data_IF_311532976253
#
_entry.id   IF_311532976253
#
_cell.length_a   1.000
_cell.length_b   1.000
_cell.length_c   1.000
_cell.angle_alpha   90.00
_cell.angle_beta   90.00
_cell.angle_gamma   90.00
#
_symmetry.space_group_name_H-M   'P 1'
#
loop_
_entity.id
_entity.type
_entity.pdbx_description
1 polymer ?
#
# COMPACT_ATOMS: atom_id res chain seq x y z
N UNK A 1 -0.23 -1.42 -7.73
CA UNK A 1 -0.83 -0.62 -7.37
C UNK A 1 -0.66 0.74 -8.13
N UNK A 2 -1.76 0.97 -9.06
CA UNK A 2 -1.60 2.48 -10.06
C UNK A 2 -2.08 3.38 -9.41
N UNK A 3 -1.56 4.13 -9.40
CA UNK A 3 -2.26 5.56 -8.61
C UNK A 3 -2.22 6.46 -9.09
N UNK A 4 -2.92 7.36 -9.73
CA UNK A 4 -4.19 8.43 -10.01
C UNK A 4 -3.63 9.85 -9.07
N UNK A 5 -2.26 10.49 -9.46
CA UNK A 5 -1.79 11.53 -8.52
C UNK A 5 -2.83 12.87 -9.01
N UNK A 6 -3.76 13.53 -9.01
CA UNK A 6 -4.09 15.02 -9.79
C UNK A 6 -4.24 16.01 -8.33
N UNK A 7 -2.98 16.66 -8.75
CA UNK A 7 -2.37 18.04 -8.17
C UNK A 7 -1.57 18.52 -8.59
N UNK A 8 -1.80 20.41 -8.62
CA UNK A 8 -0.94 21.10 -9.85
C UNK A 8 0.34 21.91 -9.15
N UNK A 9 0.19 21.72 -7.81
CA UNK A 9 1.63 22.45 -7.27
C UNK A 9 2.45 21.00 -7.67
N UNK A 10 3.64 21.87 -8.62
CA UNK A 10 4.71 20.67 -8.62
C UNK A 10 5.50 20.31 -7.89
N UNK A 11 6.31 20.80 -6.55
CA UNK A 11 6.99 20.95 -5.92
C UNK A 11 5.92 19.75 -5.07
N UNK A 12 5.19 19.53 -4.59
CA UNK A 12 4.08 19.23 -4.26
C UNK A 12 4.11 17.35 -4.77
N UNK A 13 4.25 17.52 -5.68
CA UNK A 13 3.72 16.67 -6.81
C UNK A 13 4.78 15.67 -7.10
N UNK A 14 5.81 16.78 -7.03
CA UNK A 14 7.09 15.62 -7.26
C UNK A 14 7.74 15.02 -6.12
N UNK A 15 7.68 15.35 -4.86
CA UNK A 15 7.72 14.77 -3.37
C UNK A 15 6.73 13.27 -3.11
N UNK A 16 5.36 13.66 -3.38
CA UNK A 16 4.45 12.81 -3.27
C UNK A 16 5.03 11.62 -4.68
N UNK A 17 5.31 11.87 -6.11
CA UNK A 17 5.34 11.33 -6.85
C UNK A 17 6.65 10.04 -6.47
N UNK A 18 7.79 10.53 -6.03
CA UNK A 18 9.10 10.11 -5.57
C UNK A 18 8.60 8.77 -4.38
N UNK A 19 8.30 9.53 -3.46
CA UNK A 19 7.19 8.30 -1.91
C UNK A 19 6.82 7.19 -2.99
N UNK A 20 5.66 7.42 -3.50
CA UNK A 20 4.79 6.58 -4.43
C UNK A 20 5.47 5.38 -5.03
N UNK A 21 6.61 6.01 -5.23
CA UNK A 21 6.85 4.92 -6.65
C UNK A 21 8.31 3.97 -5.83
N UNK A 22 8.81 4.52 -4.84
CA UNK A 22 9.50 4.12 -3.54
C UNK A 22 8.84 3.02 -3.09
N UNK A 23 7.78 3.18 -3.05
CA UNK A 23 6.47 1.86 -2.48
C UNK A 23 6.95 0.64 -4.10
N UNK A 24 7.02 0.93 -5.06
CA UNK A 24 6.80 0.22 -5.82
C UNK A 24 5.75 0.64 -7.00
N UNK A 25 5.00 1.60 -6.61
CA UNK A 25 3.69 1.98 -7.12
C UNK A 25 3.76 2.50 -8.73
N UNK A 26 2.86 2.22 -9.38
CA UNK A 26 3.04 3.47 -10.81
C UNK A 26 1.54 4.32 -10.56
N UNK A 27 2.16 5.29 -10.75
CA UNK A 27 2.04 6.74 -10.83
C UNK A 27 1.87 7.75 -12.06
N UNK A 28 0.25 7.68 -12.40
CA UNK A 28 0.16 8.70 -13.40
C UNK A 28 -0.56 9.78 -12.81
N UNK A 29 0.38 10.93 -13.34
CA UNK A 29 0.30 12.46 -12.95
C UNK A 29 -0.83 13.38 -13.68
N UNK A 30 -1.27 14.24 -13.34
CA UNK A 30 -2.38 15.41 -13.73
C UNK A 30 -2.44 17.01 -12.69
N UNK A 31 -2.08 18.02 -13.85
CA UNK A 31 -2.46 19.16 -13.06
C UNK A 31 -3.53 19.82 -13.13
N UNK A 32 -5.08 18.95 -13.82
CA UNK A 32 -5.75 20.15 -14.01
C UNK A 32 -7.08 18.88 -14.05
N UNK A 33 -8.02 19.91 -13.36
CA UNK A 33 -9.26 18.63 -12.87
C UNK A 33 -10.19 18.12 -14.23
N UNK A 34 -9.74 19.10 -15.21
CA UNK A 34 -10.57 18.60 -16.91
C UNK A 34 -10.39 17.24 -17.53
N UNK A 35 -8.91 17.09 -17.17
CA UNK A 35 -8.34 15.90 -17.03
C UNK A 35 -8.25 14.73 -16.51
N UNK A 36 -7.88 15.19 -15.51
CA UNK A 36 -8.72 14.27 -14.42
C UNK A 36 -9.88 13.86 -14.39
N UNK A 37 -10.93 14.48 -14.90
CA UNK A 37 -12.26 13.44 -15.15
C UNK A 37 -12.38 12.54 -15.73
N UNK A 38 -11.77 12.45 -17.11
CA UNK A 38 -11.59 11.69 -18.17
C UNK A 38 -10.59 10.50 -17.79
N UNK A 39 -9.67 10.80 -17.26
CA UNK A 39 -8.32 9.76 -16.59
C UNK A 39 -9.09 8.67 -16.04
N UNK A 40 -10.09 8.90 -14.33
CA UNK A 40 -10.36 8.51 -14.00
C UNK A 40 -11.76 7.50 -14.16
N UNK A 41 -11.99 7.63 -15.85
CA UNK A 41 -13.09 6.27 -15.77
C UNK A 41 -12.54 5.60 -17.19
N UNK A 42 -11.37 5.75 -16.67
CA UNK A 42 -10.56 4.52 -17.89
C UNK A 42 -10.64 3.12 -16.96
N UNK A 43 -10.82 3.70 -16.11
CA UNK A 43 -10.71 1.83 -15.32
C UNK A 43 -9.65 1.05 -14.73
N UNK A 44 -7.91 2.03 -15.13
CA UNK A 44 -6.94 1.50 -15.07
C UNK A 44 -6.17 1.86 -13.25
N UNK A 45 -6.95 2.72 -12.72
CA UNK A 45 -6.19 3.43 -11.68
C UNK A 45 -7.08 2.34 -10.67
N UNK A 46 -6.12 1.78 -9.22
CA UNK A 46 -6.41 1.13 -7.77
C UNK A 46 -6.86 2.37 -7.20
N UNK A 47 -6.57 3.49 -6.83
CA UNK A 47 -6.47 4.51 -5.96
C UNK A 47 -6.46 6.19 -7.26
N UNK A 48 -7.24 6.88 -6.67
CA UNK A 48 -6.94 8.43 -6.32
C UNK A 48 -6.53 8.76 -5.19
N UNK A 49 -5.53 10.15 -5.58
CA UNK A 49 -5.39 10.97 -4.91
C UNK A 49 -5.34 12.52 -5.56
N UNK A 50 -6.48 13.35 -4.89
CA UNK A 50 -7.29 14.22 -5.69
C UNK A 50 -7.34 15.60 -5.15
N UNK A 51 -6.44 16.98 -5.38
CA UNK A 51 -6.69 18.01 -4.48
C UNK A 51 -8.33 18.96 -4.88
N UNK A 52 -8.63 19.42 -3.75
CA UNK A 52 -9.48 20.25 -4.03
C UNK A 52 -9.28 21.54 -4.80
N UNK A 53 -8.18 22.50 -4.85
CA UNK A 53 -8.11 23.45 -5.41
C UNK A 53 -7.01 23.39 -6.50
N UNK A 54 -8.08 22.40 -7.39
CA UNK A 54 -7.20 22.10 -8.38
C UNK A 54 -8.01 23.37 -9.68
N UNK A 55 -7.04 23.68 -10.80
CA UNK A 55 -6.96 25.16 -11.78
C UNK A 55 -7.99 24.24 -12.56
N UNK A 56 -9.03 25.14 -13.34
CA UNK A 56 -10.29 25.30 -14.22
C UNK A 56 -11.81 24.05 -13.88
N UNK A 57 -11.14 22.95 -13.03
CA UNK A 57 -12.62 21.84 -12.62
C UNK A 57 -12.09 21.82 -11.29
N UNK A 58 -12.77 22.19 -9.84
CA UNK A 58 -12.49 21.97 -8.76
C UNK A 58 -12.89 20.30 -8.40
N UNK A 59 -11.78 20.10 -7.58
CA UNK A 59 -11.66 18.74 -7.36
C UNK A 59 -12.83 18.11 -6.56
N UNK A 60 -13.65 18.56 -6.05
CA UNK A 60 -15.31 18.07 -5.47
C UNK A 60 -16.05 18.01 -6.79
N UNK A 61 -15.75 18.40 -8.28
CA UNK A 61 -16.67 18.57 -9.18
C UNK A 61 -15.99 17.31 -9.42
N UNK A 62 -14.80 17.21 -9.86
CA UNK A 62 -14.26 15.97 -10.72
C UNK A 62 -14.83 14.84 -9.57
N UNK A 63 -14.61 14.50 -8.63
CA UNK A 63 -15.25 13.24 -8.01
C UNK A 63 -16.65 13.40 -8.26
N UNK A 64 -17.24 14.21 -7.97
CA UNK A 64 -18.90 14.13 -8.39
C UNK A 64 -18.80 13.10 -9.95
N UNK A 65 -17.95 13.78 -10.53
CA UNK A 65 -18.58 13.28 -11.66
C UNK A 65 -17.88 12.14 -12.17
N UNK A 66 -17.11 11.07 -11.32
CA UNK A 66 -16.23 10.26 -11.37
C UNK A 66 -17.15 9.29 -10.78
N UNK A 67 -18.21 9.33 -9.66
CA UNK A 67 -19.44 8.96 -9.37
C UNK A 67 -20.22 8.82 -9.85
N UNK A 68 -21.00 10.22 -10.38
CA UNK A 68 -22.09 10.15 -11.32
C UNK A 68 -22.03 8.82 -12.64
N UNK A 69 -20.89 8.65 -13.11
CA UNK A 69 -20.34 7.96 -13.94
C UNK A 69 -19.68 6.53 -13.84
N UNK A 70 -20.27 5.99 -12.49
CA UNK A 70 -19.73 4.64 -11.94
C UNK A 70 -18.57 4.39 -11.65
N UNK A 71 -17.25 4.70 -11.64
CA UNK A 71 -16.52 5.09 -10.95
C UNK A 71 -16.38 4.90 -9.49
N UNK A 72 -15.73 3.35 -9.48
CA UNK A 72 -15.76 2.91 -7.69
C UNK A 72 -14.53 2.88 -6.88
N UNK A 73 -12.83 2.88 -7.64
CA UNK A 73 -12.27 3.00 -7.37
C UNK A 73 -12.20 4.43 -6.37
N UNK A 74 -11.04 4.00 -4.92
CA UNK A 74 -11.20 4.72 -3.85
C UNK A 74 -10.68 6.46 -3.61
N UNK A 75 -11.23 7.35 -3.41
CA UNK A 75 -10.65 8.36 -3.27
C UNK A 75 -10.24 9.11 -2.24
N UNK A 76 -8.88 9.35 -2.45
CA UNK A 76 -8.34 10.24 -1.16
C UNK A 76 -8.28 12.19 -1.37
N UNK A 77 -9.02 12.77 -0.88
CA UNK A 77 -9.06 14.48 -1.15
C UNK A 77 -8.28 14.47 -0.41
N UNK A 78 -6.98 15.47 -1.33
CA UNK A 78 -5.95 16.25 -0.84
C UNK A 78 -6.98 18.41 -0.12
N UNK A 79 -7.17 18.42 1.07
CA UNK A 79 -7.25 19.66 0.95
C UNK A 79 -7.01 20.46 2.05
N UNK A 80 -6.77 21.96 2.08
CA UNK A 80 -6.02 22.82 2.79
C UNK A 80 -7.39 23.76 3.42
N UNK A 81 -8.65 22.86 3.79
CA UNK A 81 -9.81 23.14 4.14
C UNK A 81 -10.10 22.45 5.31
N UNK A 82 -9.78 23.32 6.78
CA UNK A 82 -10.15 22.43 7.67
C UNK A 82 -11.10 22.45 8.44
N UNK A 83 -12.22 23.48 7.62
CA UNK A 83 -13.20 23.04 8.40
C UNK A 83 -14.18 21.17 8.36
N UNK A 84 -14.67 21.20 9.54
CA UNK A 84 -15.62 20.29 9.30
C UNK A 84 -16.71 19.99 8.42
N UNK A 85 -17.52 21.42 8.01
CA UNK A 85 -18.70 20.77 7.24
C UNK A 85 -17.92 20.67 6.00
N UNK A 86 -16.83 20.92 5.23
CA UNK A 86 -15.69 20.37 3.89
C UNK A 86 -15.48 18.93 4.06
N UNK A 87 -15.36 18.96 4.90
CA UNK A 87 -14.84 16.76 5.17
C UNK A 87 -16.18 16.14 5.24
N UNK A 88 -16.95 16.63 5.83
CA UNK A 88 -18.48 15.99 5.63
C UNK A 88 -19.17 16.22 3.89
N UNK A 89 -19.22 17.40 3.73
CA UNK A 89 -19.81 17.67 2.16
C UNK A 89 -19.06 16.81 1.25
N UNK A 90 -17.77 16.29 1.25
CA UNK A 90 -17.18 15.87 0.59
C UNK A 90 -17.31 14.17 0.91
N UNK A 91 -17.11 13.28 1.81
CA UNK A 91 -17.51 11.82 2.25
C UNK A 91 -18.91 11.85 1.60
N UNK A 92 -19.98 12.62 1.71
CA UNK A 92 -21.20 12.49 1.05
C UNK A 92 -21.14 12.71 -0.59
N UNK A 93 -20.38 13.43 -1.38
CA UNK A 93 -19.88 13.43 -2.35
C UNK A 93 -19.33 12.37 -2.96
N UNK A 94 -18.67 10.90 -2.01
CA UNK A 94 -18.21 9.97 -2.55
C UNK A 94 -16.69 9.78 -2.33
N UNK A 95 -16.22 10.80 -1.32
CA UNK A 95 -14.70 10.33 -1.08
C UNK A 95 -14.60 9.34 -0.56
N UNK A 96 -14.01 9.08 -0.09
CA UNK A 96 -13.43 7.53 1.04
C UNK A 96 -12.35 7.83 1.85
N UNK A 97 -11.52 8.92 1.86
CA UNK A 97 -11.01 9.48 3.18
C UNK A 97 -10.55 10.98 2.68
N UNK A 98 -9.76 11.73 3.18
CA UNK A 98 -9.06 12.98 3.55
C UNK A 98 -8.16 13.25 4.52
N UNK A 99 -7.07 14.02 3.44
CA UNK A 99 -5.71 14.41 4.48
C UNK A 99 -5.63 15.85 4.35
N UNK A 100 -5.77 16.39 4.93
CA UNK A 100 -5.34 17.73 5.20
C UNK A 100 -3.54 18.45 5.24
N UNK A 101 -3.50 19.20 4.07
CA UNK A 101 -2.42 20.73 3.90
C UNK A 101 -2.39 20.91 4.64
N UNK A 102 -0.66 21.19 5.35
CA UNK A 102 0.00 20.51 5.23
C UNK A 102 0.27 18.82 5.90
N UNK A 103 0.91 18.07 5.38
CA UNK A 103 0.86 16.56 5.76
C UNK A 103 2.06 16.22 5.34
N UNK A 104 2.43 14.82 6.03
CA UNK A 104 3.52 14.02 6.40
C UNK A 104 3.18 12.88 5.11
N UNK A 105 4.51 12.40 4.56
CA UNK A 105 4.22 11.79 3.34
C UNK A 105 3.98 10.19 4.35
N UNK A 106 4.43 9.53 5.13
CA UNK A 106 3.98 8.37 6.01
C UNK A 106 2.99 8.70 5.89
N UNK A 107 2.29 9.65 6.17
CA UNK A 107 0.63 9.45 6.76
C UNK A 107 0.17 9.83 5.07
N UNK A 108 0.25 9.85 4.19
CA UNK A 108 -0.05 9.86 2.82
C UNK A 108 -0.10 8.24 2.57
N UNK A 109 0.97 7.23 2.22
CA UNK A 109 1.09 6.78 2.09
C UNK A 109 0.78 5.46 2.82
N UNK A 110 0.46 5.43 4.21
CA UNK A 110 -0.27 4.79 5.19
C UNK A 110 -2.18 5.30 4.60
N UNK A 111 -2.60 6.15 4.33
CA UNK A 111 -4.27 6.24 3.64
C UNK A 111 -4.31 5.20 2.62
N UNK A 112 -3.28 5.53 2.06
CA UNK A 112 -3.35 4.86 0.53
C UNK A 112 -3.50 3.54 0.75
N UNK A 113 -2.45 2.71 1.53
CA UNK A 113 -2.63 1.46 1.40
C UNK A 113 -3.25 0.63 2.11
N UNK A 114 -4.05 1.66 2.78
CA UNK A 114 -5.68 1.06 3.50
C UNK A 114 -6.66 1.31 2.49
N UNK A 115 -6.83 2.37 1.72
CA UNK A 115 -7.71 2.75 0.65
C UNK A 115 -7.47 1.54 -0.66
N UNK A 116 -6.34 1.03 -1.04
CA UNK A 116 -5.90 -0.08 -2.06
C UNK A 116 -6.48 -1.40 -1.89
N UNK A 117 -6.06 -1.31 -0.35
CA UNK A 117 -7.10 -2.87 0.33
C UNK A 117 -8.26 -2.73 0.12
N UNK A 118 -9.01 -1.50 0.34
CA UNK A 118 -10.97 -1.85 0.45
C UNK A 118 -11.21 -1.92 -1.35
N UNK A 119 -10.04 -1.09 -1.97
CA UNK A 119 -10.61 -1.43 -3.66
C UNK A 119 -10.22 -2.79 -4.12
N UNK A 120 -9.51 -3.63 -3.56
CA UNK A 120 -8.96 -5.16 -4.11
C UNK A 120 -10.03 -6.13 -3.51
N UNK A 121 -11.60 -5.47 -3.02
CA UNK A 121 -12.30 -6.39 -2.33
C UNK A 121 -11.94 -7.47 -1.17
N UNK A 122 -10.61 -7.06 -0.39
CA UNK A 122 -10.33 -7.46 0.30
C UNK A 122 -10.90 -6.74 1.83
N UNK A 123 -12.14 -6.91 2.12
CA UNK A 123 -12.86 -6.50 3.44
C UNK A 123 -12.12 -7.08 4.59
N UNK A 124 -11.34 -8.78 3.85
CA UNK A 124 -10.43 -8.83 5.30
C UNK A 124 -8.80 -8.55 4.69
N UNK A 125 -8.53 -7.96 5.87
CA UNK A 125 -7.56 -7.00 5.92
C UNK A 125 -6.08 -8.21 6.43
N UNK A 126 -6.54 -9.28 5.21
CA UNK A 126 -5.78 -10.45 5.27
C UNK A 126 -4.86 -11.16 4.29
N UNK A 127 -3.66 -11.35 4.06
CA UNK A 127 -2.84 -11.89 3.00
C UNK A 127 -2.61 -13.42 3.67
N UNK A 128 -3.27 -14.60 2.62
CA UNK A 128 -3.00 -15.83 3.33
C UNK A 128 -1.91 -16.24 2.41
N UNK A 129 -1.15 -17.04 2.69
CA UNK A 129 -0.18 -18.00 2.04
C UNK A 129 0.10 -19.74 2.83
N UNK A 130 -0.72 -20.81 1.78
CA UNK A 130 -0.75 -21.76 2.50
C UNK A 130 -2.08 -21.68 3.47
N UNK A 131 -1.66 -22.31 4.92
CA UNK A 131 -2.18 -22.18 5.92
C UNK A 131 -1.93 -21.02 7.06
N UNK A 132 -1.02 -20.11 6.69
CA UNK A 132 -0.73 -19.09 6.69
C UNK A 132 -1.80 -17.61 6.42
N UNK A 133 -2.21 -16.95 7.73
CA UNK A 133 -3.04 -16.30 7.48
C UNK A 133 -2.17 -14.27 8.36
N UNK A 134 -2.27 -13.77 7.65
CA UNK A 134 -1.90 -12.39 7.93
C UNK A 134 -2.48 -11.27 7.93
N UNK A 135 -3.18 -10.93 9.08
CA UNK A 135 -4.61 -9.61 9.60
C UNK A 135 -3.10 -8.81 9.82
N UNK A 136 -3.50 -8.17 8.62
CA UNK A 136 -2.50 -6.49 8.48
C UNK A 136 -2.56 -5.47 9.31
N UNK A 137 -3.94 -5.76 9.52
CA UNK A 137 -4.80 -4.60 10.71
C UNK A 137 -3.97 -4.64 12.40
N UNK A 138 -3.98 -5.89 12.37
CA UNK A 138 -3.86 -6.32 13.82
C UNK A 138 -2.40 -6.45 13.88
N UNK A 139 -2.17 -6.76 12.92
CA UNK A 139 -0.21 -7.07 12.88
C UNK A 139 -0.48 -8.21 13.64
N UNK A 140 -1.04 -9.19 12.84
CA UNK A 140 -0.74 -10.39 13.70
C UNK A 140 -1.00 -11.45 12.60
N UNK A 141 0.14 -12.69 12.70
CA UNK A 141 0.29 -14.10 12.01
C UNK A 141 -0.58 -14.68 12.69
N UNK A 142 -1.63 -15.54 11.96
CA UNK A 142 -1.95 -17.11 12.53
C UNK A 142 -1.92 -18.21 11.34
N UNK A 143 -1.68 -18.60 12.15
CA UNK A 143 -1.94 -20.68 11.09
C UNK A 143 -2.34 -21.10 11.83
N UNK A 144 -3.63 -21.55 10.71
CA UNK A 144 -4.66 -22.80 11.51
C UNK A 144 -5.85 -22.01 12.70
N UNK A 145 -5.66 -20.39 12.57
CA UNK A 145 -6.47 -19.96 13.42
C UNK A 145 -5.73 -19.75 14.78
N UNK A 146 -4.44 -20.09 14.70
CA UNK A 146 -3.65 -19.85 15.83
C UNK A 146 -2.71 -18.61 15.75
N UNK A 147 -2.61 -17.85 16.94
CA UNK A 147 -1.28 -16.85 16.46
C UNK A 147 0.21 -17.71 16.54
N UNK A 148 0.90 -17.01 15.50
CA UNK A 148 2.00 -17.17 15.72
C UNK A 148 2.94 -15.93 16.31
N UNK A 149 2.99 -16.07 17.16
CA UNK A 149 4.25 -15.14 17.99
C UNK A 149 5.42 -14.55 16.80
N UNK A 150 5.62 -13.51 16.24
CA UNK A 150 6.73 -12.75 16.33
C UNK A 150 7.40 -11.44 16.17
N UNK A 151 8.26 -10.78 16.33
CA UNK A 151 8.74 -10.03 16.68
C UNK A 151 8.77 -8.91 15.61
N UNK A 152 8.75 -7.84 16.36
CA UNK A 152 8.23 -6.81 14.76
C UNK A 152 8.74 -6.99 13.87
N UNK A 153 9.97 -6.88 13.63
CA UNK A 153 10.71 -7.22 12.91
C UNK A 153 10.54 -8.24 12.19
N UNK A 154 10.50 -9.51 12.55
CA UNK A 154 9.70 -10.52 11.79
C UNK A 154 8.59 -10.50 11.10
N UNK A 155 7.53 -9.92 11.68
CA UNK A 155 6.61 -9.39 10.98
C UNK A 155 6.30 -8.66 9.98
N UNK A 156 6.98 -7.59 9.87
CA UNK A 156 7.64 -6.42 8.99
C UNK A 156 8.13 -6.99 7.74
N UNK A 157 9.21 -8.46 8.03
CA UNK A 157 9.71 -9.15 6.86
C UNK A 157 8.78 -9.66 6.26
N UNK A 158 7.84 -10.67 7.63
CA UNK A 158 7.04 -11.39 7.04
C UNK A 158 5.86 -10.65 5.84
N UNK A 159 5.16 -9.69 6.43
CA UNK A 159 4.53 -9.24 6.01
C UNK A 159 4.79 -9.02 4.84
N UNK A 160 6.29 -7.72 4.17
CA UNK A 160 6.89 -7.54 2.82
C UNK A 160 6.50 -9.04 1.94
N UNK A 161 7.38 -10.28 2.67
CA UNK A 161 6.98 -11.34 1.65
C UNK A 161 5.95 -11.86 1.41
N UNK A 162 5.17 -11.82 2.63
CA UNK A 162 3.67 -12.27 2.22
C UNK A 162 2.81 -11.92 1.44
N UNK A 163 2.99 -10.52 1.25
CA UNK A 163 2.44 -9.22 0.28
C UNK A 163 2.87 -9.59 -1.48
N UNK A 164 4.26 -10.37 -1.42
CA UNK A 164 5.06 -10.67 -2.56
C UNK A 164 5.06 -12.03 -2.90
N UNK A 165 4.28 -12.92 -2.18
CA UNK A 165 4.53 -14.16 -2.25
C UNK A 165 4.94 -14.71 -3.85
N UNK A 166 5.95 -16.06 -3.86
CA UNK A 166 5.91 -16.23 -5.52
C UNK A 166 6.86 -15.46 -6.43
N UNK A 167 7.18 -14.30 -5.82
CA UNK A 167 7.96 -13.01 -6.36
C UNK A 167 8.92 -12.61 -5.29
N UNK A 168 10.40 -12.64 -6.39
CA UNK A 168 11.47 -12.23 -5.58
C UNK A 168 11.49 -11.17 -4.70
N UNK A 169 11.62 -10.48 -3.47
CA UNK A 169 12.38 -9.37 -3.16
C UNK A 169 13.45 -9.06 -2.86
N UNK A 170 13.92 -8.01 -3.61
CA UNK A 170 15.59 -7.65 -3.01
C UNK A 170 15.68 -7.44 -1.72
N UNK A 171 17.00 -7.65 -1.76
CA UNK A 171 18.33 -7.59 -0.35
C UNK A 171 17.22 -5.97 0.16
N UNK A 172 17.77 -4.70 -1.12
CA UNK A 172 18.11 -3.39 -0.02
C UNK A 172 16.59 -3.13 0.05
N UNK A 173 15.70 -3.55 -0.93
CA UNK A 173 13.84 -3.37 -0.51
C UNK A 173 13.78 -3.42 0.60
N UNK A 174 14.49 -4.80 1.22
CA UNK A 174 14.37 -5.37 2.74
C UNK A 174 14.59 -4.55 3.51
N UNK A 175 16.07 -4.07 3.36
CA UNK A 175 16.91 -3.14 4.18
C UNK A 175 15.82 -1.81 4.43
N UNK A 176 15.34 -1.79 3.29
CA UNK A 176 15.08 0.28 3.65
C UNK A 176 13.79 -0.13 4.18
N UNK A 177 12.72 -1.10 4.10
CA UNK A 177 11.93 -1.32 4.73
C UNK A 177 11.91 -1.58 6.10
N UNK A 178 13.16 -2.21 6.30
CA UNK A 178 13.55 -2.48 8.04
C UNK A 178 14.18 -1.41 8.92
N UNK A 179 15.26 -0.57 8.30
CA UNK A 179 15.50 0.25 8.40
C UNK A 179 15.09 1.37 8.92
N UNK A 180 14.35 1.87 8.83
CA UNK A 180 13.14 2.89 9.31
C UNK A 180 12.88 2.61 11.12
N UNK A 181 13.45 1.55 11.45
CA UNK A 181 13.33 1.56 13.07
C UNK A 181 14.48 1.40 13.68
N UNK A 182 15.79 1.27 12.70
CA UNK A 182 17.13 2.03 13.52
C UNK A 182 18.41 1.71 12.18
N UNK A 183 19.03 3.08 12.57
CA UNK A 183 20.07 3.08 11.47
C UNK A 183 21.11 2.19 11.32
N UNK A 184 20.93 1.24 11.89
CA UNK A 184 22.31 0.31 11.77
C UNK A 184 21.89 -0.94 11.39
N UNK A 185 20.66 -1.19 10.24
CA UNK A 185 20.38 -2.12 10.15
C UNK A 185 20.92 -3.02 8.53
N UNK A 186 21.68 -3.96 8.48
CA UNK A 186 22.50 -4.12 7.07
C UNK A 186 21.95 -5.48 6.17
N UNK A 187 22.22 -5.49 5.30
CA UNK A 187 21.98 -6.42 4.57
C UNK A 187 22.40 -8.07 5.47
N UNK A 188 23.32 -8.20 6.35
CA UNK A 188 23.69 -9.44 7.45
C UNK A 188 22.55 -9.18 8.07
N UNK A 189 22.14 -8.54 8.90
CA UNK A 189 20.90 -8.38 9.77
C UNK A 189 19.94 -9.18 9.09
N UNK A 190 19.21 -9.07 7.72
CA UNK A 190 17.75 -9.54 6.72
C UNK A 190 18.64 -11.13 6.76
N UNK A 191 19.78 -11.76 6.76
CA UNK A 191 20.35 -13.26 7.06
C UNK A 191 19.66 -13.83 8.12
N UNK A 192 20.22 -13.31 9.10
CA UNK A 192 19.62 -13.16 10.57
C UNK A 192 18.06 -13.70 11.21
N UNK A 193 17.22 -12.51 10.02
CA UNK A 193 15.92 -12.67 10.41
C UNK A 193 15.35 -14.21 9.38
N UNK A 194 15.87 -13.36 8.55
CA UNK A 194 15.32 -15.06 7.56
C UNK A 194 15.88 -16.37 7.79
N UNK A 195 16.65 -16.66 8.27
CA UNK A 195 17.25 -17.74 9.44
C UNK A 195 16.04 -18.47 10.18
N UNK A 196 15.47 -17.12 10.92
CA UNK A 196 14.63 -17.34 11.96
C UNK A 196 13.47 -17.42 11.76
N UNK A 197 12.91 -17.20 10.48
CA UNK A 197 12.10 -17.47 10.18
C UNK A 197 11.44 -18.75 9.23
N UNK A 198 12.86 -19.18 8.28
CA UNK A 198 12.76 -20.37 7.94
C UNK A 198 12.60 -21.55 9.08
N UNK A 199 13.29 -21.27 10.08
CA UNK A 199 12.83 -22.43 10.96
C UNK A 199 12.06 -22.40 11.74
N UNK A 200 11.03 -21.21 11.98
CA UNK A 200 9.64 -21.03 12.29
C UNK A 200 8.49 -21.73 11.25
N UNK A 201 8.41 -21.40 10.24
CA UNK A 201 7.57 -21.14 8.99
C UNK A 201 7.53 -22.66 7.88
N UNK A 202 9.08 -23.36 8.35
CA UNK A 202 9.25 -25.02 7.70
C UNK A 202 8.11 -25.74 8.20
N UNK A 203 7.73 -25.86 9.40
CA UNK A 203 7.17 -26.48 10.54
C UNK A 203 5.23 -25.78 10.32
N UNK A 204 5.32 -24.82 9.31
CA UNK A 204 3.64 -24.39 8.78
C UNK A 204 3.59 -24.26 7.69
N UNK A 205 4.30 -25.08 6.80
CA UNK A 205 4.07 -25.10 5.52
C UNK A 205 4.25 -24.38 4.63
N UNK A 206 5.38 -23.53 4.71
CA UNK A 206 6.01 -22.21 3.84
C UNK A 206 7.18 -22.17 3.52
N UNK A 207 7.98 -21.98 2.98
CA UNK A 207 9.03 -21.68 2.51
C UNK A 207 9.83 -20.47 2.25
N UNK A 208 11.34 -19.64 2.63
CA UNK A 208 11.38 -19.06 2.20
C UNK A 208 12.80 -19.04 1.70
N UNK A 209 12.96 -19.26 0.25
CA UNK A 209 13.71 -19.52 -0.67
C UNK A 209 14.64 -18.35 -1.01
N UNK A 210 16.51 -18.56 -0.73
CA UNK A 210 17.49 -17.59 -1.28
C UNK A 210 17.28 -17.34 -3.12
N UNK A 211 17.09 -16.51 -3.66
CA UNK A 211 17.82 -16.27 -4.98
C UNK A 211 19.17 -15.51 -5.29
N UNK A 212 20.10 -16.10 -5.53
CA UNK A 212 21.14 -16.14 -5.18
C UNK A 212 21.38 -14.72 -6.08
N UNK A 213 21.75 -13.94 -5.21
CA UNK A 213 22.47 -12.15 -6.17
C UNK A 213 21.19 -10.96 -6.21
N UNK A 214 19.92 -11.91 -5.94
CA UNK A 214 18.84 -11.36 -6.22
C UNK A 214 17.85 -10.47 -4.87
N UNK A 215 17.91 -11.74 -3.87
CA UNK A 215 17.30 -11.67 -2.71
C UNK A 215 16.42 -12.89 -2.10
N UNK A 216 14.94 -12.58 -2.04
CA UNK A 216 14.49 -13.79 -1.32
C UNK A 216 13.28 -13.91 -1.93
N UNK A 217 12.19 -14.94 -1.64
CA UNK A 217 11.02 -15.56 -2.24
C UNK A 217 10.37 -16.57 -1.05
N UNK A 218 9.21 -16.06 -0.97
CA UNK A 218 7.80 -16.72 -0.21
C UNK A 218 7.02 -17.18 -1.00
N UNK A 219 6.99 -18.65 -0.55
CA UNK A 219 5.92 -19.56 -1.15
C UNK A 219 5.59 -20.84 -0.44
N UNK A 220 4.02 -21.15 -0.53
CA UNK A 220 4.15 -22.05 -0.14
C UNK A 220 4.40 -23.35 -0.04
N UNK A 221 4.47 -24.25 0.62
CA UNK A 221 5.58 -25.78 0.45
C UNK A 221 4.73 -26.54 -0.22
N UNK A 222 5.21 -26.96 -1.36
CA UNK A 222 4.81 -27.94 -2.15
C UNK A 222 4.41 -29.29 -1.03
N UNK A 223 2.93 -29.74 -0.59
CA UNK A 223 2.92 -31.11 -0.15
C UNK A 223 3.43 -32.31 -0.50
N UNK A 224 4.46 -32.65 0.18
CA UNK A 224 5.48 -33.86 -0.42
C UNK A 224 4.50 -34.69 -0.78
N UNK A 225 4.96 -34.99 -2.30
CA UNK A 225 4.15 -36.44 -3.26
C UNK A 225 3.91 -37.12 -2.64
N UNK A 226 2.99 -37.78 -2.52
CA UNK A 226 2.09 -39.01 -1.92
C UNK A 226 2.96 -40.30 -2.57
#
# INVERSE_FOLDING_TARGET
MRVLLVEDDHALTVGMRHALQAEGWRVDVLACGEQAGHAGLNGEHDVAVLDLGLPRRDGMEVLRHWRQRGATFPVLMLTARDQLADRVAGLDAGADDYLVKPFDLPELLARLRALGRRAAGRADNTVALGELVLHVAERELRHRGERVALSPRELALTELLMQRAGRVVPKDQIVARLSSWESDFSENSVEVYVHRLRKRFGELGVAIRTVRGFGYVMEAAEAPAA
#
